data_IF_690665154585
#
_entry.id   IF_690665154585
#
_cell.length_a   1.000
_cell.length_b   1.000
_cell.length_c   1.000
_cell.angle_alpha   90.00
_cell.angle_beta   90.00
_cell.angle_gamma   90.00
#
_symmetry.space_group_name_H-M   'P 1'
#
loop_
_entity.id
_entity.type
_entity.pdbx_description
1 polymer ?
#
# COMPACT_ATOMS: atom_id res chain seq x y z
N UNK A 1 -9.85 -28.32 19.97
CA UNK A 1 -7.81 -28.25 20.61
C UNK A 1 -7.36 -27.27 19.17
N UNK A 2 -6.32 -26.71 19.14
CA UNK A 2 -6.09 -26.15 18.37
C UNK A 2 -5.47 -26.96 16.95
N UNK A 3 -5.05 -28.31 17.20
CA UNK A 3 -4.44 -29.02 16.27
C UNK A 3 -5.47 -29.24 15.36
N UNK A 4 -6.95 -29.29 15.63
CA UNK A 4 -8.31 -29.45 14.59
C UNK A 4 -8.56 -27.68 13.75
N UNK A 5 -7.87 -26.79 13.94
CA UNK A 5 -7.80 -25.85 12.95
C UNK A 5 -6.45 -25.38 12.48
N UNK A 6 -5.53 -26.32 12.81
CA UNK A 6 -3.91 -26.34 12.34
C UNK A 6 -4.00 -27.42 11.05
N UNK A 7 -4.91 -28.54 11.34
CA UNK A 7 -5.06 -29.48 10.05
C UNK A 7 -5.63 -29.29 8.95
N UNK A 8 -6.63 -28.16 9.33
CA UNK A 8 -7.19 -27.14 8.30
C UNK A 8 -6.33 -26.51 6.89
N UNK A 9 -5.20 -26.25 8.00
CA UNK A 9 -4.19 -25.37 7.36
C UNK A 9 -3.11 -26.10 6.35
N UNK A 10 -3.54 -26.02 4.81
CA UNK A 10 -2.32 -26.60 3.79
C UNK A 10 -0.79 -26.11 4.43
N UNK A 11 0.25 -26.90 4.87
CA UNK A 11 1.74 -26.34 4.99
C UNK A 11 1.98 -26.47 3.55
N UNK A 12 1.24 -26.69 2.26
CA UNK A 12 1.74 -26.56 0.66
C UNK A 12 1.94 -25.45 0.59
N UNK A 13 3.76 -25.01 -0.03
CA UNK A 13 2.99 -23.01 -0.68
C UNK A 13 2.60 -23.56 -1.92
N UNK A 14 1.76 -22.42 -1.89
CA UNK A 14 0.64 -22.48 -3.54
C UNK A 14 2.14 -22.32 -5.12
N UNK A 15 1.25 -22.88 -6.20
CA UNK A 15 1.90 -22.29 -7.14
C UNK A 15 1.42 -21.57 -7.97
N UNK A 16 -0.51 -21.27 -8.05
CA UNK A 16 -0.72 -20.60 -8.84
C UNK A 16 -2.03 -19.63 -7.76
N UNK A 17 -2.69 -19.45 -8.89
CA UNK A 17 -4.28 -18.73 -8.34
C UNK A 17 -4.91 -19.13 -7.31
N UNK A 18 -5.69 -20.50 -7.75
CA UNK A 18 -6.42 -20.74 -7.29
C UNK A 18 -6.30 -21.29 -5.65
N UNK A 19 -4.71 -22.61 -5.71
CA UNK A 19 -4.18 -22.68 -4.30
C UNK A 19 -4.26 -21.55 -3.24
N UNK A 20 -3.93 -20.33 -3.66
CA UNK A 20 -3.32 -19.00 -3.60
C UNK A 20 -4.76 -18.87 -3.20
N UNK A 21 -5.87 -18.68 -3.47
CA UNK A 21 -7.19 -18.36 -3.55
C UNK A 21 -7.87 -19.67 -2.46
N UNK A 22 -7.42 -20.53 -2.35
CA UNK A 22 -8.08 -21.56 -0.92
C UNK A 22 -7.18 -21.78 0.54
N UNK A 23 -6.24 -20.82 0.42
CA UNK A 23 -5.42 -20.38 1.48
C UNK A 23 -5.89 -18.89 2.00
N UNK A 24 -6.34 -18.03 0.90
CA UNK A 24 -6.71 -16.62 0.96
C UNK A 24 -8.53 -16.69 1.57
N UNK A 25 -8.98 -17.86 1.58
CA UNK A 25 -10.37 -17.99 1.64
C UNK A 25 -10.27 -18.66 3.30
N UNK A 26 -9.87 -19.55 3.46
CA UNK A 26 -9.09 -19.47 5.02
C UNK A 26 -8.82 -18.79 5.73
N UNK A 27 -7.88 -18.32 5.60
CA UNK A 27 -7.59 -16.84 6.31
C UNK A 27 -8.45 -16.05 6.49
N UNK A 28 -9.16 -15.66 5.51
CA UNK A 28 -10.27 -14.42 5.42
C UNK A 28 -11.48 -14.69 6.12
N UNK A 29 -11.47 -16.16 6.27
CA UNK A 29 -12.70 -16.31 7.66
C UNK A 29 -12.01 -16.23 9.08
N UNK A 30 -10.82 -16.64 9.25
CA UNK A 30 -10.19 -16.52 10.27
C UNK A 30 -10.26 -15.15 10.70
N UNK A 31 -9.28 -13.73 10.01
CA UNK A 31 -9.66 -13.03 10.18
C UNK A 31 -10.83 -12.08 10.37
N UNK A 32 -11.46 -12.20 9.89
CA UNK A 32 -13.18 -12.02 9.87
C UNK A 32 -13.92 -12.28 11.22
N UNK A 33 -13.36 -13.67 11.86
CA UNK A 33 -14.14 -13.68 13.18
C UNK A 33 -13.09 -13.18 14.14
N UNK A 34 -11.83 -12.91 13.73
CA UNK A 34 -11.11 -12.44 14.64
C UNK A 34 -11.65 -10.97 14.83
N UNK A 35 -12.42 -10.24 13.97
CA UNK A 35 -12.42 -8.68 13.99
C UNK A 35 -13.93 -9.01 14.26
N UNK A 36 -14.59 -10.24 14.86
CA UNK A 36 -15.62 -9.57 15.31
C UNK A 36 -14.63 -9.74 16.82
N UNK A 37 -13.96 -10.24 17.56
CA UNK A 37 -13.88 -10.44 18.62
C UNK A 37 -12.73 -9.04 19.01
N UNK A 38 -11.82 -9.10 18.28
CA UNK A 38 -11.21 -7.48 18.54
C UNK A 38 -11.72 -6.41 18.04
N UNK A 39 -12.67 -6.23 18.09
CA UNK A 39 -12.94 -4.16 18.04
C UNK A 39 -12.55 -3.33 18.38
N UNK A 40 -12.25 -1.95 17.56
CA UNK A 40 -11.54 -0.99 18.52
C UNK A 40 -11.83 -0.68 19.45
N UNK A 41 -12.81 -0.52 19.93
CA UNK A 41 -13.14 -0.49 21.11
C UNK A 41 -12.49 -1.32 21.93
N UNK A 42 -11.30 -1.28 23.31
CA UNK A 42 -10.96 -2.09 24.13
C UNK A 42 -9.81 -3.31 23.64
N UNK A 43 -9.91 -3.24 21.89
CA UNK A 43 -8.42 -4.16 21.60
C UNK A 43 -8.38 -2.90 20.55
N UNK A 44 -7.82 -1.79 20.49
CA UNK A 44 -7.25 -0.79 19.59
C UNK A 44 -5.99 -1.50 18.83
N UNK A 45 -4.91 -2.19 19.76
CA UNK A 45 -3.83 -2.57 18.67
C UNK A 45 -3.83 -3.65 18.11
N UNK A 46 -4.61 -4.65 18.52
CA UNK A 46 -4.92 -6.24 18.07
C UNK A 46 -5.72 -6.12 16.97
N UNK A 47 -6.85 -4.83 17.13
CA UNK A 47 -7.77 -4.93 15.86
C UNK A 47 -7.28 -4.01 14.89
N UNK A 48 -6.00 -3.37 15.04
CA UNK A 48 -5.08 -2.63 13.84
C UNK A 48 -4.50 -3.65 13.38
N UNK A 49 -3.52 -4.79 14.13
CA UNK A 49 -2.90 -5.82 13.73
C UNK A 49 -3.91 -6.91 12.78
N UNK A 50 -5.02 -7.33 13.02
CA UNK A 50 -5.84 -7.86 12.35
C UNK A 50 -6.39 -7.27 10.96
N UNK A 51 -6.23 -5.92 10.75
CA UNK A 51 -6.47 -5.16 9.35
C UNK A 51 -5.41 -5.14 8.99
N UNK A 52 -4.25 -4.98 9.75
CA UNK A 52 -3.20 -5.13 8.36
C UNK A 52 -2.91 -6.61 7.93
N UNK A 53 -3.13 -8.18 8.99
CA UNK A 53 -3.18 -9.14 8.31
C UNK A 53 -4.44 -9.60 7.33
N UNK A 54 -5.46 -8.55 7.55
CA UNK A 54 -6.51 -9.01 6.19
C UNK A 54 -6.46 -8.37 5.41
N UNK A 55 -5.12 -6.90 5.49
CA UNK A 55 -4.70 -6.39 3.89
C UNK A 55 -3.79 -7.47 3.70
N UNK A 56 -2.78 -8.24 4.11
CA UNK A 56 -1.22 -8.44 3.83
C UNK A 56 -2.29 -10.06 3.05
N UNK A 57 -3.27 -10.76 3.45
CA UNK A 57 -3.86 -11.77 2.65
C UNK A 57 -3.86 -10.89 1.04
N UNK A 58 -4.89 -9.84 1.20
CA UNK A 58 -4.86 -9.79 -0.02
C UNK A 58 -3.80 -9.36 -1.12
N UNK A 59 -2.85 -8.91 -0.58
CA UNK A 59 -1.22 -8.55 -1.05
C UNK A 59 -0.78 -9.85 -1.10
N UNK A 60 -0.86 -10.72 -0.72
CA UNK A 60 -0.22 -12.03 -1.39
C UNK A 60 -0.97 -12.64 -2.52
N UNK A 61 -2.21 -12.75 -1.95
CA UNK A 61 -3.16 -13.15 -3.86
C UNK A 61 -2.58 -12.57 -5.29
N UNK A 62 -3.08 -11.29 -4.77
CA UNK A 62 -2.70 -10.59 -5.54
C UNK A 62 -1.11 -10.91 -6.58
N UNK A 63 -0.44 -11.14 -5.65
CA UNK A 63 1.17 -11.88 -6.52
C UNK A 63 0.63 -13.27 -7.50
N UNK A 64 -0.21 -13.52 -6.94
CA UNK A 64 -0.83 -15.18 -7.81
C UNK A 64 -1.77 -14.64 -9.15
N UNK A 65 -2.07 -13.59 -8.79
CA UNK A 65 -3.37 -13.00 -10.22
C UNK A 65 -2.67 -12.48 -11.39
N UNK A 66 -2.83 -13.03 -12.45
CA UNK A 66 -2.66 -12.48 -13.55
C UNK A 66 -3.38 -11.66 -14.39
N UNK A 67 -4.83 -11.52 -14.13
CA UNK A 67 -5.81 -10.07 -14.46
C UNK A 67 -5.37 -8.74 -13.53
N UNK A 68 -4.77 -7.82 -14.29
CA UNK A 68 -4.33 -6.61 -13.83
C UNK A 68 -5.62 -5.55 -12.96
N UNK A 69 -6.47 -6.03 -13.79
CA UNK A 69 -7.65 -5.32 -13.01
C UNK A 69 -8.29 -5.94 -11.89
N UNK A 70 -8.15 -7.23 -11.73
CA UNK A 70 -8.65 -7.67 -10.25
C UNK A 70 -7.57 -7.60 -9.59
N UNK A 71 -6.25 -7.64 -9.73
CA UNK A 71 -5.05 -7.08 -8.67
C UNK A 71 -5.48 -6.01 -8.25
N UNK A 72 -5.89 -4.70 -8.89
CA UNK A 72 -5.97 -3.52 -8.52
C UNK A 72 -7.31 -3.56 -7.88
N UNK A 73 -8.42 -4.05 -7.88
CA UNK A 73 -9.49 -4.52 -6.83
C UNK A 73 -8.87 -4.96 -5.85
N UNK A 74 -8.07 -5.97 -5.49
CA UNK A 74 -7.24 -6.64 -4.61
C UNK A 74 -6.65 -5.44 -3.77
N UNK A 75 -6.21 -4.53 -4.15
CA UNK A 75 -5.64 -3.45 -3.63
C UNK A 75 -6.57 -1.94 -3.32
N UNK A 76 -7.42 -2.18 -4.32
CA UNK A 76 -8.32 -0.82 -3.67
C UNK A 76 -9.09 -1.37 -2.35
N UNK A 77 -9.80 -3.23 -2.26
CA UNK A 77 -9.70 -3.36 -0.64
C UNK A 77 -8.74 -3.22 0.36
N UNK A 78 -7.52 -3.53 0.11
CA UNK A 78 -6.57 -3.51 1.06
C UNK A 78 -6.39 -1.61 1.56
N UNK A 79 -6.64 -0.78 0.86
CA UNK A 79 -6.74 0.52 0.96
C UNK A 79 -7.68 0.95 1.89
N UNK A 80 -9.36 0.68 1.45
CA UNK A 80 -10.31 0.69 2.12
C UNK A 80 -10.03 0.40 3.55
N UNK A 81 -9.55 -0.56 3.72
CA UNK A 81 -9.62 -1.54 4.79
C UNK A 81 -8.86 -0.35 6.15
N UNK A 82 -7.71 -0.01 5.46
CA UNK A 82 -6.53 0.07 6.00
C UNK A 82 -6.58 1.96 6.07
N UNK A 83 -7.14 2.65 5.60
CA UNK A 83 -7.51 4.32 5.09
C UNK A 83 -7.58 5.05 6.41
N UNK A 84 -9.19 3.98 7.10
CA UNK A 84 -9.81 4.63 8.17
C UNK A 84 -9.21 4.80 9.05
N UNK A 85 -8.28 3.69 9.83
CA UNK A 85 -7.32 3.68 10.67
C UNK A 85 -6.19 4.73 10.81
N UNK A 86 -5.79 5.47 9.72
CA UNK A 86 -4.58 6.63 9.91
C UNK A 86 -5.33 7.80 10.55
N UNK A 87 -6.83 7.81 10.19
CA UNK A 87 -7.38 8.99 10.31
C UNK A 87 -7.97 8.91 12.01
N UNK A 88 -8.28 7.62 12.47
CA UNK A 88 -8.63 7.66 13.84
C UNK A 88 -7.77 7.03 14.93
N UNK A 89 -6.92 7.10 14.41
CA UNK A 89 -5.87 6.58 15.31
C UNK A 89 -5.04 7.67 15.96
N UNK A 90 -4.55 8.18 17.18
CA UNK A 90 -3.75 8.99 17.56
C UNK A 90 -2.43 9.16 17.11
N UNK A 91 -1.83 9.69 16.64
CA UNK A 91 -0.66 9.29 15.96
C UNK A 91 0.69 9.71 17.15
N UNK A 92 0.40 10.46 18.37
CA UNK A 92 1.39 10.29 19.51
C UNK A 92 1.25 8.77 20.42
N UNK A 93 0.60 8.17 20.17
CA UNK A 93 0.07 7.56 21.10
C UNK A 93 0.45 5.67 20.14
N UNK A 94 0.37 5.94 18.29
CA UNK A 94 0.48 4.74 17.73
C UNK A 94 1.50 5.47 16.22
N UNK A 95 2.20 5.87 16.93
CA UNK A 95 3.36 6.62 15.74
C UNK A 95 3.80 5.69 15.01
N UNK A 96 4.44 4.50 14.98
CA UNK A 96 5.13 3.42 14.66
C UNK A 96 4.20 2.64 13.55
N UNK A 97 2.69 1.99 13.96
CA UNK A 97 1.49 1.94 13.38
C UNK A 97 0.69 2.55 12.31
N UNK A 98 0.89 3.82 12.63
CA UNK A 98 0.31 4.94 11.51
C UNK A 98 1.51 5.36 10.81
N UNK A 99 2.53 4.79 10.85
CA UNK A 99 3.92 5.19 9.76
C UNK A 99 3.38 3.58 9.07
N UNK A 100 3.72 2.36 9.70
CA UNK A 100 3.33 1.20 8.91
C UNK A 100 2.03 1.56 7.63
N UNK A 101 1.18 1.84 8.44
CA UNK A 101 -0.33 1.65 7.56
C UNK A 101 0.05 3.25 6.53
N UNK A 102 -0.02 3.68 6.96
CA UNK A 102 0.89 5.10 5.59
C UNK A 102 1.67 4.31 4.88
N UNK A 103 2.58 4.32 4.99
CA UNK A 103 3.33 3.29 4.16
C UNK A 103 3.24 1.90 3.11
N UNK A 104 2.18 1.28 3.97
CA UNK A 104 1.40 0.27 3.11
C UNK A 104 0.31 0.63 2.32
N UNK A 105 -0.57 1.73 2.81
CA UNK A 105 -1.03 2.89 2.05
C UNK A 105 -0.83 3.36 0.32
N UNK A 106 0.15 3.80 0.88
CA UNK A 106 1.27 4.75 -0.62
C UNK A 106 1.70 3.62 -1.54
N UNK A 107 2.26 2.24 -1.01
CA UNK A 107 2.34 1.25 -1.73
C UNK A 107 1.28 0.34 -2.41
N UNK A 108 0.24 0.06 -2.15
CA UNK A 108 -1.10 -0.72 -2.25
C UNK A 108 -1.57 1.01 -4.17
N UNK A 109 -1.41 1.83 -3.51
CA UNK A 109 -1.98 3.14 -4.50
C UNK A 109 -0.95 3.18 -5.59
N UNK A 110 0.56 2.87 -5.22
CA UNK A 110 1.29 2.76 -6.21
C UNK A 110 1.01 1.34 -7.08
N UNK A 111 1.43 0.23 -6.76
CA UNK A 111 1.02 -0.83 -7.16
C UNK A 111 -0.23 -0.48 -7.82
N UNK A 112 -1.57 -0.27 -7.45
CA UNK A 112 -2.37 0.49 -8.56
C UNK A 112 -2.23 1.54 -9.59
N UNK A 113 -1.53 2.53 -9.74
CA UNK A 113 -0.77 2.95 -10.52
C UNK A 113 0.24 2.33 -11.58
N UNK A 114 1.03 1.27 -11.27
CA UNK A 114 1.53 1.06 -12.27
C UNK A 114 0.90 -0.59 -12.92
N UNK A 115 -0.40 -0.54 -12.55
CA UNK A 115 -1.21 -1.76 -13.26
C UNK A 115 -1.99 -1.37 -14.17
N UNK A 116 -2.04 0.30 -13.93
CA UNK A 116 -2.83 0.98 -15.09
C UNK A 116 -2.23 1.63 -15.84
N UNK A 117 -0.52 2.00 -15.65
CA UNK A 117 0.48 2.19 -16.74
C UNK A 117 0.07 0.87 -17.66
N UNK A 118 0.20 -0.48 -17.15
CA UNK A 118 0.68 -1.46 -17.42
C UNK A 118 -0.67 -1.79 -18.65
N UNK A 119 -1.75 -1.43 -18.39
CA UNK A 119 -3.26 -1.77 -18.53
C UNK A 119 -2.84 -0.84 -20.18
N UNK A 120 -2.76 0.82 -20.01
CA UNK A 120 -2.72 1.79 -21.04
C UNK A 120 -1.32 1.76 -21.92
N UNK A 121 -0.52 1.06 -21.20
CA UNK A 121 0.61 0.76 -22.30
C UNK A 121 0.12 -0.30 -23.57
N UNK A 122 -1.05 -1.60 -23.13
CA UNK A 122 -1.12 -2.30 -23.92
C UNK A 122 -2.37 -1.65 -25.18
N UNK A 123 -3.09 -0.46 -25.14
CA UNK A 123 -3.96 0.61 -25.48
C UNK A 123 -3.26 1.14 -26.52
N UNK A 124 -4.08 1.63 -27.91
CA UNK A 124 -3.41 2.17 -28.72
C UNK A 124 -3.28 3.40 -28.17
N UNK A 125 -4.10 3.97 -27.76
CA UNK A 125 -4.39 5.69 -27.60
C UNK A 125 -5.19 5.71 -26.19
N UNK A 126 -4.69 5.70 -25.14
CA UNK A 126 -5.49 5.74 -23.68
C UNK A 126 -5.93 7.30 -23.68
N UNK A 127 -6.97 6.80 -23.13
CA UNK A 127 -8.28 7.99 -23.18
C UNK A 127 -7.48 8.87 -22.18
N UNK A 128 -8.53 10.22 -22.10
CA UNK A 128 -7.89 10.88 -20.95
C UNK A 128 -8.69 10.38 -19.79
N UNK A 129 -9.46 9.67 -19.66
CA UNK A 129 -9.93 9.32 -18.37
C UNK A 129 -9.11 8.07 -17.53
N UNK A 130 -8.66 7.62 -18.69
CA UNK A 130 -7.56 6.42 -18.36
C UNK A 130 -6.51 7.36 -17.29
N UNK A 131 -5.86 8.24 -18.51
CA UNK A 131 -4.67 9.31 -17.69
C UNK A 131 -5.14 9.97 -16.56
N UNK A 132 -6.61 10.49 -16.76
CA UNK A 132 -7.09 11.19 -14.99
C UNK A 132 -7.00 10.40 -13.75
N UNK A 133 -7.40 8.46 -13.80
CA UNK A 133 -7.09 7.86 -13.58
C UNK A 133 -5.87 7.46 -12.73
N UNK A 134 -4.90 7.37 -13.64
CA UNK A 134 -3.50 6.97 -13.52
C UNK A 134 -2.94 7.80 -12.41
N UNK A 135 -3.03 9.21 -12.98
CA UNK A 135 -2.50 10.89 -11.97
C UNK A 135 -3.55 10.61 -10.69
N UNK A 136 -4.66 10.49 -10.77
CA UNK A 136 -5.19 10.54 -9.50
C UNK A 136 -4.88 9.68 -8.67
N UNK A 137 -4.16 7.96 -8.47
CA UNK A 137 -3.51 7.10 -7.86
C UNK A 137 -1.98 7.67 -7.95
N UNK A 138 -1.43 7.97 -8.95
CA UNK A 138 0.15 8.64 -8.23
C UNK A 138 -0.42 9.68 -7.69
N UNK A 139 -1.22 10.49 -7.25
CA UNK A 139 -1.27 11.70 -6.25
C UNK A 139 -1.64 10.81 -4.94
N UNK A 140 -2.43 9.98 -4.56
CA UNK A 140 -3.04 9.58 -3.37
C UNK A 140 -1.61 8.60 -3.00
N UNK A 141 -0.65 8.07 -3.70
CA UNK A 141 0.65 7.23 -3.29
C UNK A 141 1.63 8.52 -2.88
N UNK A 142 1.64 9.71 -3.52
CA UNK A 142 2.72 10.45 -3.34
C UNK A 142 2.21 11.31 -1.90
N UNK A 143 1.00 11.82 -2.01
CA UNK A 143 -0.04 11.97 -0.46
C UNK A 143 0.74 10.89 0.60
N UNK A 144 0.51 9.77 0.82
CA UNK A 144 1.22 8.57 1.25
C UNK A 144 2.24 8.61 1.63
N UNK A 145 2.82 8.48 0.53
CA UNK A 145 4.83 8.59 1.25
C UNK A 145 4.89 9.72 1.81
N UNK A 146 4.50 10.98 1.24
CA UNK A 146 4.84 12.34 2.36
C UNK A 146 4.38 11.76 3.62
N UNK A 147 3.48 11.44 3.91
CA UNK A 147 2.78 11.65 5.20
C UNK A 147 3.69 10.69 6.04
N UNK A 148 3.91 9.70 5.62
CA UNK A 148 4.90 8.77 6.05
C UNK A 148 6.22 9.00 6.19
N UNK A 149 7.19 10.16 5.18
CA UNK A 149 8.45 10.61 5.00
C UNK A 149 8.57 12.08 5.95
N UNK A 150 7.22 12.68 6.62
CA UNK A 150 7.59 13.71 7.34
C UNK A 150 6.81 13.22 8.49
N UNK A 151 6.30 12.33 9.24
CA UNK A 151 6.71 11.78 10.52
C UNK A 151 7.66 10.86 10.74
N UNK A 152 8.93 10.75 10.33
CA UNK A 152 9.89 10.72 10.56
C UNK A 152 10.54 12.06 10.65
N UNK A 153 10.44 13.15 10.13
CA UNK A 153 11.16 14.40 10.23
C UNK A 153 11.14 14.92 12.29
N UNK A 154 11.92 15.75 12.47
CA UNK A 154 12.11 16.11 13.73
C UNK A 154 10.91 17.08 13.86
N UNK A 155 10.62 17.98 14.84
CA UNK A 155 9.93 19.31 15.34
C UNK A 155 10.00 20.29 13.93
N UNK A 156 11.46 20.47 13.83
CA UNK A 156 11.91 21.50 12.80
C UNK A 156 12.05 21.25 11.28
N UNK A 157 11.24 19.79 11.31
CA UNK A 157 10.51 19.81 10.03
C UNK A 157 11.84 18.82 9.07
N UNK A 158 12.94 18.81 9.58
CA UNK A 158 14.20 17.98 9.23
C UNK A 158 14.15 16.42 9.36
N UNK A 159 15.24 15.76 8.02
CA UNK A 159 15.62 14.22 8.73
C UNK A 159 16.30 14.13 9.47
N UNK A 160 16.42 13.81 10.92
CA UNK A 160 17.53 12.89 12.06
C UNK A 160 18.39 12.87 11.04
N UNK A 161 19.61 13.12 11.79
CA UNK A 161 20.75 12.46 11.34
C UNK A 161 21.02 11.04 10.97
N UNK A 162 20.12 10.43 11.75
CA UNK A 162 20.16 8.78 12.11
C UNK A 162 18.50 8.56 11.94
N UNK A 163 18.01 7.75 11.44
CA UNK A 163 16.94 7.07 10.94
C UNK A 163 17.50 5.80 11.72
N UNK A 164 16.37 5.38 12.46
CA UNK A 164 16.00 4.08 13.26
C UNK A 164 16.29 2.92 12.14
N UNK A 165 16.92 1.66 11.89
CA UNK A 165 16.76 0.57 11.62
C UNK A 165 15.77 0.22 11.13
N UNK A 166 14.34 0.30 11.87
CA UNK A 166 13.42 -0.05 11.86
C UNK A 166 12.70 0.53 10.63
N UNK A 167 12.93 1.73 10.43
CA UNK A 167 12.66 2.57 9.64
C UNK A 167 13.16 3.08 8.55
N UNK A 168 14.60 2.61 8.22
CA UNK A 168 15.61 3.30 7.69
C UNK A 168 15.09 2.62 5.76
N UNK A 169 15.10 1.05 6.04
CA UNK A 169 14.85 0.73 4.54
C UNK A 169 12.72 1.15 4.05
N UNK A 170 12.17 1.35 4.99
CA UNK A 170 11.09 1.90 4.33
C UNK A 170 10.97 3.47 3.68
N UNK A 171 11.86 4.24 4.59
CA UNK A 171 11.99 5.52 4.42
C UNK A 171 12.91 6.03 3.18
N UNK A 172 14.02 5.05 2.87
CA UNK A 172 14.52 4.66 1.15
C UNK A 172 13.58 4.46 0.25
N UNK A 173 13.06 3.58 0.32
CA UNK A 173 11.98 2.78 -0.25
C UNK A 173 10.68 4.05 -0.81
N UNK A 174 10.66 4.79 0.41
CA UNK A 174 10.06 5.53 -0.13
C UNK A 174 10.40 7.43 -0.63
N UNK A 175 11.29 7.60 -0.31
CA UNK A 175 12.11 8.59 -1.59
C UNK A 175 12.37 8.18 -2.63
N UNK A 176 12.98 7.07 -2.74
CA UNK A 176 12.60 6.51 -4.36
C UNK A 176 11.76 6.45 -5.08
N UNK A 177 10.29 6.20 -4.43
CA UNK A 177 9.02 6.19 -5.01
C UNK A 177 8.46 7.23 -5.08
N UNK A 178 8.85 8.18 -4.42
CA UNK A 178 8.55 9.61 -4.55
C UNK A 178 9.03 10.12 -5.67
N UNK A 179 10.54 9.93 -5.97
CA UNK A 179 11.23 10.53 -7.06
C UNK A 179 10.14 10.14 -8.65
N UNK A 180 10.22 8.09 -8.11
CA UNK A 180 9.42 7.80 -9.35
C UNK A 180 7.92 8.35 -9.39
N UNK A 181 7.36 8.59 -8.95
CA UNK A 181 6.08 8.84 -8.91
C UNK A 181 6.15 10.29 -9.61
N UNK A 182 6.92 10.91 -9.52
CA UNK A 182 7.32 12.40 -10.16
C UNK A 182 7.77 12.42 -11.86
N UNK A 183 8.21 11.19 -12.28
CA UNK A 183 8.66 10.86 -13.26
C UNK A 183 7.47 9.88 -13.98
N UNK A 184 6.90 9.54 -13.35
CA UNK A 184 5.16 9.08 -13.44
C UNK A 184 4.29 10.05 -14.48
N UNK A 185 4.05 10.85 -13.97
CA UNK A 185 3.09 11.86 -13.78
C UNK A 185 2.84 11.89 -15.83
N UNK A 186 1.93 11.79 -15.90
CA UNK A 186 1.13 11.84 -17.20
C UNK A 186 0.99 13.06 -17.43
N UNK A 187 1.20 13.79 -18.48
CA UNK A 187 1.04 15.30 -19.16
C UNK A 187 1.41 15.29 -20.26
N UNK A 188 -0.05 16.78 -21.33
CA UNK A 188 0.32 16.86 -22.34
C UNK A 188 1.25 18.18 -22.80
N UNK A 189 1.61 18.61 -21.42
CA UNK A 189 2.18 20.07 -21.44
C UNK A 189 3.63 19.42 -21.16
N UNK A 190 4.83 20.08 -22.24
CA UNK A 190 6.15 19.59 -22.41
C UNK A 190 6.63 20.53 -20.80
N UNK A 191 6.23 21.91 -20.76
CA UNK A 191 6.44 22.83 -19.55
C UNK A 191 6.64 21.98 -17.94
N UNK A 192 5.53 21.45 -18.04
CA UNK A 192 5.51 20.39 -16.66
C UNK A 192 6.07 19.27 -16.88
N UNK A 193 5.80 18.36 -18.10
CA UNK A 193 6.91 17.35 -17.89
C UNK A 193 8.41 17.54 -17.64
N UNK A 194 9.03 18.55 -17.94
CA UNK A 194 10.56 19.23 -17.74
C UNK A 194 10.61 19.06 -16.56
N UNK A 195 9.25 20.09 -15.99
CA UNK A 195 9.41 20.04 -14.04
C UNK A 195 9.10 19.16 -13.17
N UNK A 196 8.04 18.44 -13.74
CA UNK A 196 7.85 16.98 -13.28
C UNK A 196 9.28 16.16 -12.96
N UNK A 197 10.26 16.15 -14.12
CA UNK A 197 11.26 15.42 -14.09
C UNK A 197 12.04 15.74 -13.53
N UNK A 198 12.61 17.25 -13.45
CA UNK A 198 13.43 17.59 -12.53
C UNK A 198 13.13 17.65 -10.86
N UNK A 199 12.01 17.73 -10.68
CA UNK A 199 11.67 17.25 -9.56
C UNK A 199 11.91 16.17 -8.74
N UNK A 200 11.39 14.83 -9.84
CA UNK A 200 11.92 13.17 -9.59
C UNK A 200 13.25 13.47 -9.22
N UNK A 201 14.12 14.22 -10.30
CA UNK A 201 15.51 14.19 -10.12
C UNK A 201 15.89 14.32 -8.92
N UNK A 202 15.67 15.73 -8.17
CA UNK A 202 15.71 16.36 -6.93
C UNK A 202 15.40 15.34 -6.17
N UNK A 203 14.31 14.56 -5.98
CA UNK A 203 14.18 13.62 -4.79
C UNK A 203 14.82 12.32 -4.91
N UNK A 204 16.16 11.95 -6.06
CA UNK A 204 16.98 10.84 -6.04
C UNK A 204 17.99 11.26 -5.38
N UNK A 205 18.39 12.98 -5.54
CA UNK A 205 19.84 13.64 -4.68
C UNK A 205 19.63 13.52 -3.26
#
# INVERSE_FOLDING_TARGET
>A
AISAVEEKVSYLRPSDFEEARELFLMGQHYVSEAKEFFQIDGYVTDHIEVVQDHSALFKVLAFFETDMERRCKMHKRRIAMLEPLIVDLNPQYYLLVNRQIQFEVAHAYYDMMDLKIAIADKLRDPDSHIVKKINSLNKSALKYYQLFLDSLRDPNKVFPEHIGEDVLRPAMLAKFRVARLYGKIITADPKKELENLATSLEHYK
#
